data_IF_871728535470
#
_entry.id   IF_871728535470
#
_cell.length_a   1.000
_cell.length_b   1.000
_cell.length_c   1.000
_cell.angle_alpha   90.00
_cell.angle_beta   90.00
_cell.angle_gamma   90.00
#
_symmetry.space_group_name_H-M   'P 1'
#
loop_
_entity.id
_entity.type
_entity.pdbx_description
1 polymer ?
#
# COMPACT_ATOMS: atom_id res chain seq x y z
N UNK A 1 4.97 26.47 -7.95
CA UNK A 1 4.93 26.29 -9.68
C UNK A 1 5.41 24.89 -9.63
N UNK A 2 6.90 24.88 -9.82
CA UNK A 2 8.02 23.88 -10.08
C UNK A 2 7.32 22.26 -9.17
N UNK A 3 6.46 22.22 -7.86
CA UNK A 3 6.62 21.20 -7.20
C UNK A 3 5.58 20.91 -7.61
N UNK A 4 4.22 21.45 -8.17
CA UNK A 4 3.34 21.25 -9.24
C UNK A 4 3.45 20.30 -10.31
N UNK A 5 4.34 20.98 -11.23
CA UNK A 5 5.30 20.42 -12.35
C UNK A 5 5.89 19.18 -12.17
N UNK A 6 6.36 19.03 -11.03
CA UNK A 6 7.33 17.88 -10.48
C UNK A 6 6.05 16.28 -10.51
N UNK A 7 5.34 16.81 -9.31
CA UNK A 7 3.85 15.72 -9.23
C UNK A 7 3.24 15.42 -10.69
N UNK A 8 2.96 16.50 -11.62
CA UNK A 8 2.04 16.10 -12.60
C UNK A 8 3.06 15.14 -13.84
N UNK A 9 4.62 15.42 -13.96
CA UNK A 9 5.26 15.17 -14.14
C UNK A 9 5.15 13.34 -13.94
N UNK A 10 5.36 13.23 -12.62
CA UNK A 10 5.78 11.98 -11.98
C UNK A 10 4.44 11.05 -12.16
N UNK A 11 3.18 11.35 -12.21
CA UNK A 11 1.71 11.26 -12.43
C UNK A 11 1.66 10.53 -13.95
N UNK A 12 2.24 11.77 -14.90
CA UNK A 12 2.37 11.32 -16.43
C UNK A 12 3.18 9.79 -16.99
N UNK A 13 4.30 9.82 -15.87
CA UNK A 13 5.39 8.82 -16.13
C UNK A 13 4.38 7.44 -15.69
N UNK A 14 4.33 7.67 -14.37
CA UNK A 14 3.58 6.31 -13.83
C UNK A 14 2.23 5.59 -14.71
N UNK A 15 1.24 6.82 -15.76
CA UNK A 15 0.28 6.60 -16.30
C UNK A 15 0.65 6.03 -17.48
N UNK A 16 1.93 6.15 -18.13
CA UNK A 16 2.56 5.64 -19.46
C UNK A 16 2.60 4.20 -18.92
N UNK A 17 4.04 4.56 -18.59
CA UNK A 17 4.41 2.61 -17.61
C UNK A 17 3.43 1.88 -17.69
N UNK A 18 1.99 2.60 -16.89
CA UNK A 18 0.81 1.46 -16.91
C UNK A 18 0.05 1.14 -18.35
N UNK A 19 -0.13 2.16 -18.94
CA UNK A 19 -0.48 1.56 -19.91
C UNK A 19 0.11 1.00 -20.87
N UNK A 20 1.83 1.01 -20.80
CA UNK A 20 2.37 0.23 -21.54
C UNK A 20 2.46 -1.66 -20.82
N UNK A 21 2.70 -1.66 -19.63
CA UNK A 21 2.18 -2.85 -19.24
C UNK A 21 1.02 -3.43 -19.05
N UNK A 22 0.18 -3.05 -19.97
CA UNK A 22 -1.14 -3.29 -19.84
C UNK A 22 -0.85 -4.86 -20.33
N UNK A 23 -2.07 -6.02 -19.57
CA UNK A 23 -2.43 -7.36 -19.06
C UNK A 23 -3.15 -7.47 -20.79
N UNK A 24 -2.48 -8.56 -21.31
CA UNK A 24 -3.71 -8.68 -22.29
C UNK A 24 -5.57 -8.92 -22.10
N UNK A 25 -6.28 -8.56 -22.92
CA UNK A 25 -7.67 -8.98 -22.33
C UNK A 25 -8.02 -10.35 -22.00
N UNK A 26 -7.25 -11.48 -22.84
CA UNK A 26 -7.54 -13.04 -22.60
C UNK A 26 -6.98 -13.01 -21.69
N UNK A 27 -6.48 -12.68 -20.64
CA UNK A 27 -5.81 -12.90 -19.13
C UNK A 27 -6.66 -13.92 -18.92
N UNK A 28 -6.42 -15.11 -18.16
CA UNK A 28 -6.92 -15.83 -17.23
C UNK A 28 -6.64 -14.88 -15.90
N UNK A 29 -7.80 -15.34 -14.92
CA UNK A 29 -7.54 -15.01 -13.39
C UNK A 29 -6.54 -15.33 -12.45
N UNK A 30 -5.68 -16.70 -13.03
CA UNK A 30 -4.52 -16.70 -12.45
C UNK A 30 -3.39 -15.85 -12.74
N UNK A 31 -3.45 -15.64 -14.02
CA UNK A 31 -2.28 -14.82 -14.91
C UNK A 31 -2.67 -13.63 -14.27
N UNK A 32 -3.82 -12.76 -14.49
CA UNK A 32 -4.28 -11.32 -13.67
C UNK A 32 -3.45 -11.01 -12.37
N UNK A 33 -4.27 -12.06 -11.17
CA UNK A 33 -3.69 -12.08 -9.94
C UNK A 33 -2.27 -12.39 -9.37
N UNK A 34 -2.03 -13.59 -9.88
CA UNK A 34 -0.44 -13.87 -9.88
C UNK A 34 0.80 -13.92 -10.97
N UNK A 35 0.33 -13.30 -11.42
CA UNK A 35 1.20 -12.50 -12.67
C UNK A 35 1.64 -14.06 -13.67
N UNK A 36 0.79 -15.03 -13.41
CA UNK A 36 1.42 -16.31 -13.71
C UNK A 36 3.07 -17.29 -12.66
N UNK A 37 2.68 -16.50 -11.69
CA UNK A 37 3.99 -16.72 -11.20
C UNK A 37 5.61 -16.58 -11.77
N UNK A 38 5.70 -16.06 -12.61
CA UNK A 38 6.75 -15.28 -13.00
C UNK A 38 7.57 -14.09 -13.37
N UNK A 39 6.92 -13.48 -11.69
CA UNK A 39 7.90 -12.34 -11.27
C UNK A 39 9.45 -12.45 -10.88
N UNK A 40 9.96 -11.63 -11.43
CA UNK A 40 11.59 -11.77 -10.97
C UNK A 40 11.54 -11.25 -9.58
N UNK A 41 12.51 -11.84 -8.93
CA UNK A 41 12.91 -11.78 -7.26
C UNK A 41 12.62 -10.17 -6.84
N UNK A 42 13.30 -9.45 -7.72
CA UNK A 42 13.26 -7.61 -7.55
C UNK A 42 11.95 -6.96 -7.61
N UNK A 43 11.61 -7.34 -8.68
CA UNK A 43 9.65 -6.85 -9.26
C UNK A 43 9.06 -7.10 -8.13
N UNK A 44 9.18 -8.37 -7.38
CA UNK A 44 8.48 -8.92 -6.15
C UNK A 44 8.73 -8.11 -5.20
N UNK A 45 10.56 -7.68 -4.73
CA UNK A 45 10.63 -6.64 -3.86
C UNK A 45 10.46 -5.55 -4.08
N UNK A 46 10.48 -4.86 -4.81
CA UNK A 46 9.99 -3.37 -5.41
C UNK A 46 8.53 -3.08 -5.29
N UNK A 47 7.58 -3.92 -5.68
CA UNK A 47 5.99 -3.78 -5.79
C UNK A 47 6.16 -4.02 -3.92
N UNK A 48 6.37 -4.95 -3.06
CA UNK A 48 6.17 -4.73 -2.29
C UNK A 48 6.56 -3.58 -1.07
N UNK A 49 7.97 -2.92 -1.33
CA UNK A 49 8.25 -1.85 -1.00
C UNK A 49 7.39 -0.75 -1.46
N UNK A 50 6.80 -0.97 -2.68
CA UNK A 50 6.47 0.25 -3.08
C UNK A 50 4.59 0.29 -2.54
N UNK A 51 3.93 -0.77 -2.15
CA UNK A 51 3.00 -0.98 -1.42
C UNK A 51 2.81 -0.69 -0.12
N UNK A 52 4.16 -0.79 0.86
CA UNK A 52 4.13 -0.31 2.26
C UNK A 52 4.26 1.23 2.31
N UNK A 53 5.03 1.34 1.61
CA UNK A 53 5.42 3.26 2.14
C UNK A 53 4.07 4.15 1.37
N UNK A 54 3.89 4.96 2.37
CA UNK A 54 2.39 5.75 2.76
C UNK A 54 3.13 7.08 3.60
N UNK A 55 2.02 7.97 3.17
CA UNK A 55 2.16 9.19 3.24
C UNK A 55 2.37 9.61 5.00
N UNK A 56 1.70 8.71 5.46
CA UNK A 56 1.93 8.70 7.20
C UNK A 56 3.61 8.64 7.57
N UNK A 57 4.59 7.44 6.94
CA UNK A 57 5.88 7.05 7.26
C UNK A 57 6.26 8.43 7.13
N UNK A 58 5.84 9.27 6.10
CA UNK A 58 7.04 10.59 6.10
C UNK A 58 6.65 11.71 6.54
N UNK A 59 5.52 12.20 7.25
CA UNK A 59 4.34 12.93 7.58
C UNK A 59 4.85 12.69 9.25
N UNK A 60 4.06 11.49 9.57
CA UNK A 60 3.29 11.09 11.00
C UNK A 60 4.13 10.80 11.66
N UNK A 61 5.09 9.88 10.95
CA UNK A 61 6.44 8.80 11.45
C UNK A 61 7.29 9.78 12.41
N UNK A 62 8.10 10.55 11.22
CA UNK A 62 8.63 11.68 11.63
C UNK A 62 8.66 12.57 12.76
N UNK A 63 7.39 13.02 13.30
CA UNK A 63 6.86 13.88 13.89
C UNK A 63 6.61 13.11 15.29
N UNK A 64 6.60 11.74 15.17
CA UNK A 64 6.77 10.56 16.67
C UNK A 64 7.80 10.55 16.74
N UNK A 65 8.78 10.40 15.54
CA UNK A 65 9.97 10.56 16.12
C UNK A 65 10.76 11.34 16.95
N UNK A 66 10.28 12.39 16.89
CA UNK A 66 10.85 13.40 17.10
C UNK A 66 10.52 13.41 18.51
N UNK A 67 8.97 12.81 18.88
CA UNK A 67 8.05 13.44 20.09
C UNK A 67 8.78 12.01 20.97
N UNK A 68 8.92 10.89 20.87
CA UNK A 68 8.85 9.94 21.33
C UNK A 68 10.24 8.72 20.98
N UNK A 69 11.44 9.58 20.52
CA UNK A 69 12.55 9.13 20.01
C UNK A 69 12.20 7.13 19.55
N UNK A 70 13.63 7.06 20.17
CA UNK A 70 13.46 5.57 20.03
C UNK A 70 12.57 4.39 19.79
N UNK A 71 11.51 4.72 20.51
CA UNK A 71 10.19 4.24 20.92
C UNK A 71 9.01 4.01 19.59
N UNK A 72 9.67 4.86 18.42
CA UNK A 72 9.00 4.87 17.69
C UNK A 72 9.51 3.65 16.29
N UNK A 73 10.66 3.41 16.75
CA UNK A 73 11.35 2.35 16.17
C UNK A 73 10.84 0.77 16.30
N UNK A 74 10.78 0.64 17.64
CA UNK A 74 10.16 -0.40 18.02
C UNK A 74 9.05 -0.71 16.98
N UNK A 75 8.26 0.01 16.35
CA UNK A 75 7.05 -0.24 15.50
C UNK A 75 7.72 -1.49 14.31
N UNK A 76 8.79 -0.24 13.69
CA UNK A 76 9.22 -0.90 12.50
C UNK A 76 10.23 -2.21 12.85
N UNK A 77 11.05 -2.28 14.13
CA UNK A 77 11.70 -3.72 14.47
C UNK A 77 10.85 -4.82 14.64
N UNK A 78 9.89 -4.65 14.89
CA UNK A 78 8.92 -5.62 15.26
C UNK A 78 7.74 -6.07 13.92
N UNK A 79 7.96 -5.14 13.01
CA UNK A 79 7.63 -5.37 11.71
C UNK A 79 8.66 -6.33 10.59
N UNK A 80 9.58 -5.91 11.13
CA UNK A 80 10.79 -6.90 10.31
C UNK A 80 10.85 -8.03 10.74
N UNK A 81 10.69 -8.56 12.54
CA UNK A 81 10.38 -9.51 12.71
C UNK A 81 9.22 -10.33 12.38
N UNK A 82 7.95 -9.61 12.17
CA UNK A 82 6.93 -10.28 11.60
C UNK A 82 7.22 -10.79 9.89
N UNK A 83 7.82 -9.90 9.43
CA UNK A 83 8.33 -10.17 7.84
C UNK A 83 9.21 -11.69 7.99
N UNK A 84 10.36 -11.67 8.66
CA UNK A 84 10.91 -12.62 8.96
C UNK A 84 10.51 -14.09 9.10
N UNK A 85 9.56 -14.09 10.30
CA UNK A 85 8.84 -15.19 10.59
C UNK A 85 7.61 -15.57 9.32
N UNK A 86 6.82 -14.52 8.57
CA UNK A 86 6.45 -15.08 7.54
C UNK A 86 6.95 -15.73 6.18
N UNK A 87 8.36 -14.70 5.69
CA UNK A 87 9.35 -15.53 5.17
C UNK A 87 9.68 -16.57 5.29
N UNK A 88 10.21 -17.37 6.38
CA UNK A 88 10.64 -18.62 6.75
C UNK A 88 9.46 -20.27 7.12
N UNK A 89 8.54 -19.52 7.47
CA UNK A 89 7.74 -19.98 7.75
C UNK A 89 6.24 -20.37 6.93
N UNK A 90 5.40 -18.96 6.84
CA UNK A 90 4.18 -19.10 6.30
C UNK A 90 4.15 -19.32 4.49
N UNK A 91 5.42 -18.26 4.29
CA UNK A 91 5.79 -18.48 2.49
C UNK A 91 5.56 -19.75 2.28
N UNK A 92 7.12 -20.37 2.58
CA UNK A 92 6.95 -22.16 2.39
C UNK A 92 5.39 -22.87 2.28
N UNK A 93 4.71 -22.61 3.90
CA UNK A 93 3.81 -23.47 3.66
C UNK A 93 2.39 -22.87 2.77
N UNK A 94 2.89 -21.99 2.50
CA UNK A 94 1.60 -21.32 1.67
C UNK A 94 1.76 -22.17 0.04
N UNK A 95 3.32 -21.71 -0.16
CA UNK A 95 3.63 -22.10 -1.75
C UNK A 95 3.50 -24.17 -1.67
N UNK A 96 3.48 -24.68 -0.58
CA UNK A 96 3.07 -26.21 -1.01
C UNK A 96 2.04 -26.53 -0.51
N UNK A 97 1.21 -25.89 -0.17
CA UNK A 97 -0.27 -26.40 -0.25
C UNK A 97 -1.25 -25.08 -1.19
N UNK A 98 -0.42 -24.69 -2.16
CA UNK A 98 -0.90 -23.63 -3.11
C UNK A 98 -2.04 -22.93 -2.82
N UNK A 99 -1.70 -21.93 -1.42
CA UNK A 99 -2.43 -20.97 -1.03
C UNK A 99 -2.70 -19.77 -1.25
N UNK A 100 -2.91 -18.77 -1.87
CA UNK A 100 -2.95 -18.08 -2.51
C UNK A 100 -3.16 -16.68 -1.78
N UNK A 101 -3.95 -16.82 -0.27
CA UNK A 101 -4.90 -16.20 0.51
C UNK A 101 -5.04 -16.47 2.10
N UNK A 102 -4.71 -15.40 2.76
CA UNK A 102 -4.69 -15.76 4.30
C UNK A 102 -6.22 -16.38 4.38
N UNK A 103 -7.36 -16.22 3.78
CA UNK A 103 -8.43 -16.40 3.77
C UNK A 103 -8.92 -18.10 3.54
N UNK A 104 -8.32 -17.99 2.42
CA UNK A 104 -7.98 -19.43 1.91
C UNK A 104 -7.35 -20.07 3.28
N UNK A 105 -6.15 -20.05 3.69
CA UNK A 105 -5.72 -20.76 4.61
C UNK A 105 -6.69 -20.99 5.71
N UNK A 106 -7.43 -20.01 6.32
CA UNK A 106 -8.34 -20.23 7.57
C UNK A 106 -9.55 -21.22 7.03
N UNK A 107 -9.76 -20.58 5.79
CA UNK A 107 -11.02 -22.23 5.52
C UNK A 107 -10.74 -23.73 5.34
N UNK A 108 -9.67 -23.82 4.97
CA UNK A 108 -8.99 -25.04 4.73
C UNK A 108 -8.38 -25.66 6.59
N UNK A 109 -8.04 -24.58 7.13
CA UNK A 109 -7.35 -24.88 8.73
C UNK A 109 -8.70 -24.78 9.77
N UNK A 110 -9.33 -23.95 9.66
CA UNK A 110 -10.72 -23.51 10.79
C UNK A 110 -12.37 -23.65 10.28
N UNK A 111 -12.54 -23.88 8.92
CA UNK A 111 -13.28 -23.67 8.00
C UNK A 111 -14.21 -22.62 7.89
N UNK A 112 -15.18 -22.73 6.45
CA UNK A 112 -15.47 -21.26 6.16
C UNK A 112 -16.22 -20.88 6.92
N UNK A 113 -16.57 -20.91 7.53
CA UNK A 113 -17.19 -20.22 8.66
C UNK A 113 -16.71 -19.05 9.29
N UNK A 114 -15.63 -19.51 9.68
CA UNK A 114 -14.72 -18.39 10.57
C UNK A 114 -13.64 -17.56 9.66
N UNK A 115 -13.68 -18.22 8.16
CA UNK A 115 -12.90 -17.92 7.38
C UNK A 115 -13.61 -16.25 6.32
N UNK A 116 -14.69 -16.90 6.89
CA UNK A 116 -16.09 -15.18 6.37
C UNK A 116 -16.15 -14.37 7.13
N UNK A 117 -16.21 -14.62 8.36
CA UNK A 117 -15.99 -13.92 9.42
C UNK A 117 -15.01 -12.94 9.66
N UNK A 118 -13.70 -13.69 9.23
CA UNK A 118 -12.50 -13.16 9.44
C UNK A 118 -12.09 -11.87 8.33
N UNK A 119 -12.92 -12.66 6.91
CA UNK A 119 -12.45 -12.11 6.04
C UNK A 119 -13.92 -10.40 5.68
N UNK A 120 -14.96 -10.44 6.67
CA UNK A 120 -15.53 -9.68 6.60
C UNK A 120 -14.83 -8.62 7.87
N UNK A 121 -14.59 -9.11 9.00
CA UNK A 121 -13.28 -8.33 10.10
C UNK A 121 -12.73 -7.26 9.38
N UNK A 122 -12.18 -7.75 8.27
CA UNK A 122 -10.99 -7.56 7.92
C UNK A 122 -11.11 -6.28 6.86
N UNK A 123 -12.40 -6.57 5.84
CA UNK A 123 -12.82 -5.58 5.23
C UNK A 123 -13.20 -4.26 6.09
N UNK A 124 -13.76 -4.46 6.86
CA UNK A 124 -14.74 -3.18 7.55
C UNK A 124 -13.18 -2.82 8.64
N UNK A 125 -12.12 -3.19 8.51
CA UNK A 125 -10.89 -2.52 9.20
C UNK A 125 -10.65 -1.85 8.10
N UNK A 126 -10.29 -2.37 6.61
CA UNK A 126 -9.39 -1.88 5.94
C UNK A 126 -10.24 -0.60 5.41
N UNK A 127 -11.57 -1.03 5.35
CA UNK A 127 -12.26 0.42 4.89
C UNK A 127 -12.36 1.15 5.06
N UNK A 128 -12.15 1.66 6.88
CA UNK A 128 -12.85 2.20 7.45
C UNK A 128 -11.39 3.04 8.00
N UNK A 129 -10.42 2.44 8.85
CA UNK A 129 -8.80 2.85 9.31
C UNK A 129 -8.27 2.83 8.11
N UNK A 130 -7.67 1.85 7.45
CA UNK A 130 -6.56 1.87 6.36
C UNK A 130 -6.70 2.57 5.65
N UNK A 131 -8.11 2.39 5.14
CA UNK A 131 -8.36 3.41 3.67
C UNK A 131 -8.40 5.04 4.14
N UNK A 132 -8.96 5.31 5.45
CA UNK A 132 -9.53 6.77 6.27
C UNK A 132 -8.24 7.37 6.97
N UNK A 133 -7.05 6.36 7.41
CA UNK A 133 -5.67 7.11 7.41
C UNK A 133 -4.91 7.66 6.22
N UNK A 134 -4.91 6.82 5.17
CA UNK A 134 -4.55 6.74 3.82
C UNK A 134 -4.96 8.01 3.14
N UNK A 135 -6.09 8.42 3.31
CA UNK A 135 -6.74 9.56 2.74
C UNK A 135 -6.56 10.62 3.68
N UNK A 136 -6.22 10.52 4.94
CA UNK A 136 -5.92 12.07 5.99
C UNK A 136 -4.83 12.08 5.86
N UNK A 137 -3.38 11.52 5.88
CA UNK A 137 -2.27 11.41 5.32
C UNK A 137 -2.19 12.20 4.04
N UNK A 138 -2.72 11.91 2.78
CA UNK A 138 -2.33 11.86 1.40
C UNK A 138 -3.18 13.31 1.47
N UNK A 139 -4.18 13.65 1.53
CA UNK A 139 -4.37 14.96 2.40
C UNK A 139 -3.99 16.04 2.53
N UNK A 140 -3.38 15.43 4.12
CA UNK A 140 -2.15 16.72 4.24
C UNK A 140 -1.21 16.58 3.49
N UNK A 141 -0.71 15.66 3.20
CA UNK A 141 0.88 15.86 1.85
C UNK A 141 0.28 17.17 1.08
N UNK A 142 -1.05 16.30 0.41
CA UNK A 142 -1.34 17.53 -0.71
C UNK A 142 -1.24 18.54 -0.14
N UNK A 143 -1.87 19.37 1.10
CA UNK A 143 -2.32 20.76 1.52
C UNK A 143 -0.94 21.15 1.84
N UNK A 144 0.25 20.57 2.31
CA UNK A 144 1.82 20.67 2.24
C UNK A 144 1.81 21.61 1.03
N UNK A 145 2.23 20.67 -0.01
CA UNK A 145 2.52 21.00 -0.84
C UNK A 145 1.91 21.76 -1.90
N UNK A 146 0.70 22.09 -1.88
CA UNK A 146 -0.29 22.99 -2.54
C UNK A 146 -0.79 23.94 -2.03
N UNK A 147 -0.24 24.06 -0.74
CA UNK A 147 -0.86 25.20 0.20
C UNK A 147 -0.96 26.89 -0.32
N UNK A 148 0.43 26.86 -1.13
CA UNK A 148 1.29 28.27 -1.88
C UNK A 148 0.22 28.42 -3.00
N UNK A 149 0.11 27.58 -4.13
CA UNK A 149 -0.51 27.28 -4.98
C UNK A 149 -2.14 27.69 -4.62
N UNK A 150 -2.62 26.73 -3.68
CA UNK A 150 -4.16 27.19 -3.41
C UNK A 150 -4.28 28.62 -2.72
N UNK A 151 -3.45 28.90 -1.95
CA UNK A 151 -3.17 30.60 -1.80
C UNK A 151 -3.14 31.27 -2.51
N UNK A 152 -2.90 31.63 -4.03
CA UNK A 152 -2.52 31.82 -4.97
C UNK A 152 -3.86 31.83 -5.68
N UNK A 153 -4.32 30.92 -5.75
CA UNK A 153 -5.98 30.49 -6.63
C UNK A 153 -6.97 31.55 -5.87
N UNK A 154 -6.70 31.42 -4.23
CA UNK A 154 -7.73 32.09 -3.67
C UNK A 154 -7.98 33.15 -3.62
N UNK A 155 -6.68 33.93 -3.41
CA UNK A 155 -6.09 35.61 -3.99
C UNK A 155 -6.73 36.30 -5.58
N UNK A 156 -6.73 35.37 -6.10
CA UNK A 156 -6.72 35.61 -7.46
C UNK A 156 -8.53 35.34 -7.67
N UNK A 157 -8.78 35.12 -7.27
CA UNK A 157 -10.56 35.17 -7.21
C UNK A 157 -10.91 33.79 -7.73
N UNK A 158 -9.82 32.59 -8.47
CA UNK A 158 -10.00 32.31 -9.58
C UNK A 158 -10.99 30.53 -9.16
N UNK A 159 -10.86 30.67 -7.82
CA UNK A 159 -11.50 29.41 -6.93
C UNK A 159 -12.07 30.02 -5.88
N UNK A 160 -13.30 29.94 -5.11
CA UNK A 160 -14.45 30.41 -4.04
C UNK A 160 -14.14 29.58 -2.91
#
# INVERSE_FOLDING_TARGET
>A
MIDFSIVLLYFTIIFVVAIKGKISSNSSAEEYFLSSRNLSWYSVALSTIATNIQGYQFLGMMGSAYLYGLAQANLEINAVQGILIATFIFIPLFLKEKITTITQFIAKKLGEKIALVYSLVNLGLFSTITLGAALFWGAYAAEMVFKDYLMFLHENRIIR
#
